data_IF_864093752212
#
_entry.id   IF_864093752212
#
_cell.length_a   1.000
_cell.length_b   1.000
_cell.length_c   1.000
_cell.angle_alpha   90.00
_cell.angle_beta   90.00
_cell.angle_gamma   90.00
#
_symmetry.space_group_name_H-M   'P 1'
#
loop_
_entity.id
_entity.type
_entity.pdbx_description
1 polymer ?
#
# COMPACT_ATOMS: atom_id res chain seq x y z
N UNK A 1 -8.59 -3.09 20.66
CA UNK A 1 -9.56 -2.75 19.64
C UNK A 1 -9.15 -3.41 18.58
N UNK A 2 -10.12 -3.91 17.07
CA UNK A 2 -9.66 -3.63 15.72
C UNK A 2 -8.87 -2.39 15.25
N UNK A 3 -7.90 -2.32 14.66
CA UNK A 3 -7.03 -1.05 14.81
C UNK A 3 -6.68 -1.12 12.96
N UNK A 4 -6.57 -0.17 12.27
CA UNK A 4 -6.13 0.29 11.51
C UNK A 4 -4.78 0.28 10.99
N UNK A 5 -4.48 -0.38 9.83
CA UNK A 5 -2.58 -0.47 9.29
C UNK A 5 -2.61 -0.15 8.16
N UNK A 6 -1.91 0.64 7.68
CA UNK A 6 -1.79 1.00 6.37
C UNK A 6 -0.44 0.00 5.84
N UNK A 7 -0.73 -0.55 4.90
CA UNK A 7 0.77 -1.40 4.60
C UNK A 7 1.03 -0.83 3.00
N UNK A 8 2.18 -0.07 2.72
CA UNK A 8 2.98 0.13 1.36
C UNK A 8 3.93 -0.49 1.18
N UNK A 9 3.90 0.07 -0.02
CA UNK A 9 5.44 -0.57 -0.57
C UNK A 9 5.69 -0.18 -2.36
N UNK A 10 6.85 -0.24 -3.32
CA UNK A 10 7.27 0.15 -3.89
C UNK A 10 6.79 -0.83 -5.43
N UNK A 11 6.59 -0.83 -5.96
CA UNK A 11 6.58 -1.54 -7.16
C UNK A 11 7.34 -3.04 -7.12
N UNK A 12 7.97 -4.22 -7.14
CA UNK A 12 8.42 -4.86 -7.15
C UNK A 12 9.05 -5.24 -5.90
N UNK A 13 8.70 -5.49 -4.59
CA UNK A 13 9.03 -5.75 -3.12
C UNK A 13 8.58 -6.47 -3.01
N UNK A 14 7.37 -7.07 -3.81
CA UNK A 14 7.07 -8.23 -3.20
C UNK A 14 5.44 -8.34 -2.53
N UNK A 15 4.89 -7.08 -1.85
CA UNK A 15 3.88 -6.43 -1.29
C UNK A 15 2.79 -7.96 -1.24
N UNK A 16 2.24 -7.87 -2.45
CA UNK A 16 0.83 -8.59 -3.00
C UNK A 16 1.19 -10.03 -2.49
N UNK A 17 3.02 -10.62 -2.72
CA UNK A 17 2.99 -12.10 -1.89
C UNK A 17 2.70 -12.32 -0.43
N UNK A 18 3.78 -11.43 0.16
CA UNK A 18 3.70 -11.07 1.70
C UNK A 18 2.17 -10.91 2.35
N UNK A 19 1.26 -10.39 1.69
CA UNK A 19 0.11 -10.16 2.00
C UNK A 19 -0.79 -11.53 1.78
N UNK A 20 -0.40 -11.80 0.54
CA UNK A 20 -1.28 -13.52 0.71
C UNK A 20 -0.92 -14.49 1.54
N UNK A 21 0.63 -14.30 2.22
CA UNK A 21 1.02 -15.41 2.97
C UNK A 21 0.36 -15.04 4.50
N UNK A 22 0.54 -13.06 5.14
CA UNK A 22 -0.25 -12.98 5.97
C UNK A 22 -1.81 -13.25 5.99
N UNK A 23 -2.48 -13.78 5.15
CA UNK A 23 -3.50 -14.38 5.13
C UNK A 23 -3.77 -15.45 5.56
N UNK A 24 -2.62 -16.62 5.18
CA UNK A 24 -2.45 -17.88 5.57
C UNK A 24 -1.91 -17.99 7.19
N UNK A 25 -0.89 -17.13 7.15
CA UNK A 25 -0.67 -17.24 8.82
C UNK A 25 -1.53 -16.62 9.71
N UNK A 26 -2.30 -15.35 9.57
CA UNK A 26 -3.26 -14.79 10.06
C UNK A 26 -4.21 -16.20 10.65
N UNK A 27 -4.73 -16.86 9.57
CA UNK A 27 -5.59 -18.07 9.45
C UNK A 27 -5.15 -19.43 10.38
N UNK A 28 -4.22 -19.72 10.43
CA UNK A 28 -3.32 -20.64 10.91
C UNK A 28 -3.81 -20.06 12.51
N UNK A 29 -2.93 -19.02 12.68
CA UNK A 29 -2.99 -18.21 14.29
C UNK A 29 -4.30 -18.08 15.00
N UNK A 30 -5.28 -17.78 13.83
CA UNK A 30 -7.05 -17.70 13.93
C UNK A 30 -6.67 -16.25 14.85
N UNK A 31 -6.04 -15.16 14.17
CA UNK A 31 -6.25 -14.00 13.94
C UNK A 31 -6.93 -13.21 13.09
N UNK A 32 -8.09 -12.55 13.57
CA UNK A 32 -9.10 -11.92 12.54
C UNK A 32 -8.68 -10.65 11.79
N UNK A 33 -8.56 -10.66 10.57
CA UNK A 33 -8.13 -9.16 9.94
C UNK A 33 -8.56 -9.47 8.44
N UNK A 34 -8.62 -8.36 7.64
CA UNK A 34 -9.26 -7.45 6.56
C UNK A 34 -7.92 -7.12 5.77
N UNK A 35 -7.86 -7.62 4.99
CA UNK A 35 -7.05 -6.64 3.59
C UNK A 35 -8.00 -6.13 2.42
N UNK A 36 -7.61 -4.94 2.30
CA UNK A 36 -8.48 -4.19 1.52
C UNK A 36 -8.01 -3.47 0.48
N UNK A 37 -7.82 -3.83 -1.03
CA UNK A 37 -6.44 -3.14 -1.76
C UNK A 37 -7.45 -1.77 -2.16
N UNK A 38 -6.63 -0.46 -1.56
CA UNK A 38 -7.01 0.43 -1.90
C UNK A 38 -7.26 1.18 -3.14
N UNK A 39 -6.51 0.69 -4.56
CA UNK A 39 -6.67 1.01 -5.84
C UNK A 39 -7.79 0.07 -6.54
N UNK A 40 -8.06 -1.21 -5.82
CA UNK A 40 -9.26 -1.81 -6.34
C UNK A 40 -10.66 -1.07 -6.03
N UNK A 41 -10.75 -0.20 -4.60
CA UNK A 41 -11.69 0.20 -4.11
C UNK A 41 -12.11 1.59 -5.03
N UNK A 42 -10.98 2.24 -5.39
CA UNK A 42 -11.02 3.31 -6.08
C UNK A 42 -11.46 3.08 -7.70
N UNK A 43 -11.04 2.16 -8.12
CA UNK A 43 -11.52 1.11 -9.41
C UNK A 43 -13.01 0.86 -9.39
N UNK A 44 -13.20 0.41 -9.11
CA UNK A 44 -14.75 -0.03 -8.54
C UNK A 44 -16.01 1.51 -8.57
N UNK A 45 -14.76 2.32 -7.95
CA UNK A 45 -15.92 3.53 -7.97
C UNK A 45 -15.53 4.44 -9.74
N UNK A 46 -14.34 4.10 -9.46
CA UNK A 46 -14.80 4.71 -11.37
C UNK A 46 -15.32 4.23 -11.96
N UNK A 47 -15.34 2.64 -12.01
CA UNK A 47 -16.62 2.15 -13.12
C UNK A 47 -17.93 2.48 -12.84
N UNK A 48 -18.06 2.90 -11.51
CA UNK A 48 -19.79 3.03 -11.11
C UNK A 48 -20.32 4.63 -11.60
N UNK A 49 -19.21 5.66 -11.85
CA UNK A 49 -19.28 6.86 -12.98
C UNK A 49 -18.92 6.83 -14.13
N UNK A 50 -19.59 5.41 -14.52
CA UNK A 50 -19.52 5.19 -15.51
C UNK A 50 -18.42 5.13 -16.68
N UNK A 51 -16.87 5.12 -15.88
CA UNK A 51 -15.77 5.21 -16.39
C UNK A 51 -14.97 3.86 -16.47
N UNK A 52 -15.08 3.13 -17.58
CA UNK A 52 -14.46 1.58 -17.40
C UNK A 52 -12.74 1.97 -17.83
N UNK A 53 -12.16 2.69 -17.00
CA UNK A 53 -10.55 2.80 -16.85
C UNK A 53 -10.05 1.81 -16.40
N UNK A 54 -8.74 1.33 -17.29
CA UNK A 54 -7.67 0.32 -17.10
C UNK A 54 -7.05 0.91 -15.82
N UNK A 55 -6.28 0.13 -14.89
CA UNK A 55 -5.70 0.68 -13.68
C UNK A 55 -4.67 1.44 -14.05
N UNK A 56 -3.82 1.40 -15.38
CA UNK A 56 -2.77 2.45 -15.65
C UNK A 56 -3.54 3.71 -16.41
N UNK A 57 -4.67 4.09 -16.81
CA UNK A 57 -5.39 5.28 -17.71
C UNK A 57 -5.88 5.64 -16.24
N UNK A 58 -5.41 5.51 -14.85
CA UNK A 58 -6.42 6.21 -13.67
C UNK A 58 -5.24 7.64 -13.49
N UNK A 59 -4.07 6.85 -13.49
CA UNK A 59 -3.00 7.91 -13.12
C UNK A 59 -3.06 9.23 -14.32
N UNK A 60 -3.68 9.07 -15.01
CA UNK A 60 -3.98 9.80 -16.64
C UNK A 60 -5.10 10.76 -16.61
N UNK A 61 -6.03 10.28 -15.14
CA UNK A 61 -7.43 11.08 -15.29
C UNK A 61 -6.89 12.45 -14.55
N UNK A 62 -8.01 13.22 -15.15
CA UNK A 62 -8.07 14.44 -14.21
C UNK A 62 -7.76 14.20 -12.49
N UNK A 63 -7.26 15.36 -12.44
CA UNK A 63 -6.50 15.43 -10.76
C UNK A 63 -7.50 15.39 -9.79
N UNK A 64 -8.74 16.61 -10.09
CA UNK A 64 -9.83 16.76 -9.08
C UNK A 64 -10.34 15.65 -9.12
N UNK A 65 -10.93 14.82 -10.27
CA UNK A 65 -11.43 13.55 -10.38
C UNK A 65 -10.99 12.64 -9.58
N UNK A 66 -9.26 12.11 -9.61
CA UNK A 66 -8.20 11.23 -8.93
C UNK A 66 -8.43 11.55 -7.24
N UNK A 67 -8.06 13.00 -7.33
CA UNK A 67 -8.44 13.89 -5.52
C UNK A 67 -9.77 13.07 -4.81
N UNK A 68 -10.99 13.34 -5.97
CA UNK A 68 -12.46 13.21 -5.65
C UNK A 68 -12.59 11.55 -5.33
N UNK A 69 -12.17 10.76 -6.09
CA UNK A 69 -12.10 9.14 -6.11
C UNK A 69 -11.05 8.58 -5.03
N UNK A 70 -9.97 8.90 -4.78
CA UNK A 70 -9.55 8.96 -3.54
C UNK A 70 -9.65 9.28 -1.90
N UNK A 71 -10.47 10.24 -2.31
CA UNK A 71 -10.92 10.63 -0.77
C UNK A 71 -12.44 9.70 -0.45
N UNK A 72 -13.19 9.32 -1.76
CA UNK A 72 -14.21 8.38 -1.72
C UNK A 72 -13.79 6.99 -1.36
N UNK A 73 -12.73 6.68 -2.07
CA UNK A 73 -12.31 5.46 -1.62
C UNK A 73 -11.57 5.38 -0.21
N UNK A 74 -10.90 6.29 0.34
CA UNK A 74 -10.65 6.05 2.13
C UNK A 74 -11.66 6.21 2.82
N UNK A 75 -12.93 7.31 2.32
CA UNK A 75 -14.44 7.39 3.48
C UNK A 75 -14.82 6.02 3.45
N UNK A 76 -14.95 5.19 2.58
CA UNK A 76 -15.18 3.47 2.05
C UNK A 76 -15.20 3.11 3.01
N UNK A 77 -13.12 3.02 2.72
CA UNK A 77 -12.56 1.73 3.68
C UNK A 77 -12.73 2.27 5.00
N UNK A 78 -12.27 3.38 5.25
CA UNK A 78 -12.59 3.31 7.06
C UNK A 78 -14.06 3.98 8.02
N UNK A 79 -15.09 3.66 6.94
CA UNK A 79 -16.35 3.14 7.74
C UNK A 79 -16.42 1.97 7.63
N UNK A 80 -15.75 0.99 6.88
CA UNK A 80 -15.88 -0.47 6.95
C UNK A 80 -16.43 -0.97 8.47
N UNK A 81 -16.95 -1.77 9.01
CA UNK A 81 -17.24 -2.26 10.18
C UNK A 81 -16.28 -3.08 11.04
N UNK A 82 -15.56 -2.67 12.28
CA UNK A 82 -14.42 -3.48 12.40
C UNK A 82 -14.35 -4.33 13.26
N UNK A 83 -14.89 -5.88 13.40
CA UNK A 83 -14.79 -7.13 14.14
C UNK A 83 -12.65 -7.68 14.01
N UNK A 84 -12.34 -7.04 12.92
CA UNK A 84 -11.22 -7.28 12.53
C UNK A 84 -10.09 -6.03 12.08
N UNK A 85 -9.00 -6.90 12.35
CA UNK A 85 -8.37 -5.37 12.24
C UNK A 85 -7.79 -5.44 10.43
N UNK A 86 -8.18 -3.76 10.28
CA UNK A 86 -8.34 -3.43 8.61
C UNK A 86 -6.74 -3.01 8.45
N UNK A 87 -6.44 -4.00 7.41
CA UNK A 87 -4.68 -3.94 7.01
C UNK A 87 -5.28 -3.18 5.59
N UNK A 88 -5.21 -2.30 4.99
CA UNK A 88 -4.83 -1.31 3.70
C UNK A 88 -3.89 -1.29 2.94
N UNK A 89 -3.95 -2.09 1.78
CA UNK A 89 -2.73 -2.12 1.10
C UNK A 89 -3.00 -0.91 -0.02
N UNK A 90 -1.89 0.04 0.06
CA UNK A 90 -2.10 0.94 -0.77
C UNK A 90 -0.23 1.30 -1.64
N UNK A 91 -0.41 2.21 -1.72
CA UNK A 91 0.95 3.12 -2.03
C UNK A 91 1.75 4.53 -1.46
N UNK A 92 2.60 4.68 -1.00
CA UNK A 92 2.82 5.77 -0.12
C UNK A 92 2.76 6.85 -1.55
N UNK A 93 2.92 6.50 -2.81
CA UNK A 93 3.06 7.48 -3.60
C UNK A 93 3.10 6.62 -5.14
N UNK A 94 2.89 7.81 -6.14
CA UNK A 94 2.43 7.38 -7.35
C UNK A 94 3.40 8.39 -8.45
N UNK A 95 3.83 7.51 -9.91
CA UNK A 95 4.44 8.37 -10.18
C UNK A 95 3.76 8.68 -11.29
N UNK A 96 3.60 10.06 -11.87
CA UNK A 96 2.76 11.01 -12.84
C UNK A 96 3.70 11.74 -13.99
N UNK A 97 3.23 12.27 -14.95
CA UNK A 97 3.62 12.96 -15.84
C UNK A 97 4.06 14.56 -15.23
N UNK A 98 3.45 14.65 -14.53
CA UNK A 98 3.35 15.74 -13.01
C UNK A 98 4.49 16.02 -12.19
N UNK A 99 5.08 14.83 -11.98
CA UNK A 99 5.69 14.61 -10.83
C UNK A 99 5.40 13.49 -9.83
N UNK A 100 6.01 13.39 -8.60
CA UNK A 100 5.40 12.48 -7.81
C UNK A 100 4.48 12.81 -6.96
N UNK A 101 3.33 11.94 -6.84
CA UNK A 101 1.90 12.53 -6.38
C UNK A 101 1.52 11.48 -5.17
N UNK A 102 0.81 12.33 -3.58
CA UNK A 102 0.56 11.33 -2.44
C UNK A 102 0.02 10.17 -2.96
N UNK A 103 0.00 8.69 -2.57
CA UNK A 103 -0.90 7.89 -2.22
C UNK A 103 -2.12 7.28 -1.52
N UNK A 104 -1.02 8.49 -0.49
CA UNK A 104 -2.20 8.84 0.97
C UNK A 104 -2.06 10.51 1.80
N UNK A 105 -2.66 10.91 0.76
CA UNK A 105 -2.70 12.43 1.03
C UNK A 105 -3.98 12.86 2.53
N UNK A 106 -3.66 13.87 3.48
CA UNK A 106 -3.84 14.43 4.73
C UNK A 106 -5.48 13.78 4.77
N UNK A 107 -6.38 14.13 3.59
CA UNK A 107 -7.85 13.68 3.85
C UNK A 107 -7.58 12.37 3.58
N UNK A 108 -7.42 11.66 2.62
CA UNK A 108 -7.14 10.13 2.75
C UNK A 108 -6.57 9.58 4.36
N UNK A 109 -5.57 9.74 5.16
CA UNK A 109 -5.27 9.65 6.05
C UNK A 109 -6.21 9.87 7.00
N UNK A 110 -6.70 11.32 7.06
CA UNK A 110 -7.75 11.61 8.02
C UNK A 110 -9.29 10.23 8.17
N UNK A 111 -9.80 9.73 6.79
CA UNK A 111 -10.46 9.20 6.56
C UNK A 111 -10.47 7.62 7.30
N UNK A 112 -8.68 7.49 6.71
CA UNK A 112 -8.66 5.85 7.33
C UNK A 112 -8.23 5.69 8.59
N UNK A 113 -7.68 6.64 9.21
CA UNK A 113 -7.53 6.70 10.70
C UNK A 113 -6.67 5.70 11.32
N UNK A 114 -5.39 5.50 10.36
CA UNK A 114 -4.04 4.43 11.24
C UNK A 114 -3.50 4.41 12.23
N UNK A 115 -3.68 3.01 13.08
CA UNK A 115 -2.74 3.40 14.18
C UNK A 115 -0.99 3.10 13.73
N UNK A 116 -0.94 2.55 12.69
CA UNK A 116 0.02 2.22 12.19
C UNK A 116 0.75 2.36 10.37
N UNK A 117 1.46 2.97 9.75
CA UNK A 117 2.20 2.72 8.81
C UNK A 117 3.74 1.52 8.50
N UNK A 118 3.05 0.94 7.70
CA UNK A 118 4.10 -0.24 7.82
C UNK A 118 4.79 -0.25 5.69
N UNK A 119 5.71 -0.26 5.55
CA UNK A 119 6.74 0.04 4.82
C UNK A 119 6.96 -1.82 4.35
N UNK A 120 6.82 -1.80 3.14
CA UNK A 120 7.44 -3.60 2.78
C UNK A 120 8.38 -3.49 1.89
N UNK A 121 9.61 -3.83 2.19
CA UNK A 121 10.67 -2.99 1.61
C UNK A 121 11.60 -4.22 1.20
N UNK A 122 12.48 -4.40 -0.31
CA UNK A 122 13.01 -5.40 -0.55
C UNK A 122 14.89 -5.08 -0.70
N UNK A 123 15.65 -5.68 -1.24
CA UNK A 123 16.51 -5.40 -1.65
C UNK A 123 16.60 -4.52 -2.98
N UNK A 124 17.46 -3.67 -2.83
CA UNK A 124 16.89 -3.05 -4.08
C UNK A 124 17.31 -3.53 -5.68
N UNK A 125 18.22 -4.37 -5.88
CA UNK A 125 19.00 -5.57 -7.19
C UNK A 125 17.77 -5.92 -6.84
N UNK A 126 17.00 -6.85 -6.38
CA UNK A 126 16.14 -7.78 -6.16
C UNK A 126 14.86 -7.39 -6.52
N UNK A 127 14.51 -6.12 -6.56
CA UNK A 127 13.07 -4.69 -6.49
C UNK A 127 13.85 -4.71 -8.19
N UNK A 128 15.03 -4.45 -8.74
CA UNK A 128 15.08 -3.78 -9.92
C UNK A 128 15.05 -5.50 -10.95
N UNK A 129 15.42 -6.47 -10.34
CA UNK A 129 15.55 -7.89 -11.34
C UNK A 129 13.87 -8.31 -11.49
N UNK A 130 12.93 -8.36 -10.16
CA UNK A 130 11.88 -8.22 -10.45
C UNK A 130 11.06 -7.27 -11.60
N UNK A 131 11.40 -6.33 -11.36
CA UNK A 131 10.92 -5.06 -12.11
C UNK A 131 11.22 -5.00 -14.01
N UNK A 132 12.46 -6.13 -14.24
CA UNK A 132 13.04 -6.52 -15.28
C UNK A 132 12.04 -7.72 -16.16
N UNK A 133 11.80 -8.62 -14.97
CA UNK A 133 11.06 -9.72 -15.51
C UNK A 133 9.46 -9.75 -15.92
N UNK A 134 9.20 -9.07 -15.07
CA UNK A 134 7.40 -8.43 -14.56
C UNK A 134 7.28 -7.89 -15.81
N UNK A 135 6.83 -8.91 -16.76
CA UNK A 135 5.94 -8.33 -18.19
C UNK A 135 4.70 -7.43 -18.27
N UNK A 136 3.98 -7.65 -17.40
CA UNK A 136 2.50 -6.73 -16.84
C UNK A 136 2.87 -5.70 -16.40
N UNK A 137 4.16 -4.93 -15.98
CA UNK A 137 4.18 -3.72 -15.54
C UNK A 137 5.25 -3.14 -15.72
N UNK A 138 5.00 -2.66 -17.63
CA UNK A 138 5.86 -2.03 -18.33
C UNK A 138 6.20 -0.69 -17.93
N UNK A 139 5.76 0.03 -17.22
CA UNK A 139 5.81 1.57 -16.57
C UNK A 139 7.00 1.97 -15.70
N UNK A 140 7.28 1.02 -14.58
CA UNK A 140 8.32 1.60 -13.53
C UNK A 140 9.56 1.12 -14.46
N UNK A 141 10.56 1.75 -13.92
CA UNK A 141 12.38 2.01 -14.06
C UNK A 141 12.64 0.73 -13.55
N UNK A 142 13.37 0.12 -14.29
CA UNK A 142 14.32 -1.16 -13.89
C UNK A 142 15.59 -0.58 -13.77
N UNK A 143 16.24 0.41 -14.01
CA UNK A 143 17.28 1.42 -13.23
C UNK A 143 17.41 1.10 -11.91
N UNK A 144 18.61 0.58 -11.41
CA UNK A 144 18.84 0.38 -9.79
C UNK A 144 18.70 2.04 -9.18
N UNK A 145 19.58 2.67 -9.72
CA UNK A 145 19.31 3.99 -9.29
C UNK A 145 17.65 4.78 -8.93
N UNK A 146 16.88 4.62 -9.73
CA UNK A 146 15.42 4.97 -9.75
C UNK A 146 14.79 4.01 -9.04
N UNK A 147 15.28 2.75 -8.75
CA UNK A 147 14.46 2.02 -7.43
C UNK A 147 14.94 2.53 -6.49
N UNK A 148 15.96 2.97 -5.89
CA UNK A 148 16.71 3.42 -4.32
C UNK A 148 15.89 4.57 -4.57
N UNK A 149 15.72 5.44 -5.39
CA UNK A 149 15.03 6.51 -5.47
C UNK A 149 13.50 6.49 -5.27
N UNK A 150 13.02 5.48 -5.80
CA UNK A 150 11.19 5.15 -5.48
C UNK A 150 11.75 5.08 -4.27
N UNK A 151 12.85 4.02 -3.31
CA UNK A 151 12.17 3.19 -2.03
C UNK A 151 12.31 4.45 -1.29
N UNK A 152 13.20 5.24 -1.22
CA UNK A 152 13.81 6.67 -0.22
C UNK A 152 12.39 7.72 -0.15
N UNK A 153 11.68 7.59 -1.86
CA UNK A 153 10.60 8.42 -1.75
C UNK A 153 9.27 8.17 -0.67
N UNK A 154 9.30 6.62 -0.90
CA UNK A 154 8.39 6.04 0.18
C UNK A 154 8.78 6.02 1.41
N UNK A 155 9.86 6.17 1.59
CA UNK A 155 10.42 6.75 3.22
C UNK A 155 9.77 7.70 3.55
N UNK A 156 10.29 8.81 3.07
CA UNK A 156 9.71 10.35 3.28
C UNK A 156 8.72 10.29 3.43
N UNK A 157 7.27 10.08 2.30
CA UNK A 157 6.41 9.83 2.42
C UNK A 157 5.57 9.46 3.32
N UNK A 158 6.41 8.34 3.91
CA UNK A 158 5.74 7.27 5.10
C UNK A 158 5.93 8.35 6.20
N UNK A 159 6.97 8.81 6.58
CA UNK A 159 7.43 10.07 7.62
C UNK A 159 6.77 11.01 7.62
N UNK A 160 6.26 11.62 6.49
CA UNK A 160 5.52 12.60 6.59
C UNK A 160 4.05 11.86 6.77
N UNK A 161 3.75 10.93 6.36
CA UNK A 161 2.33 10.61 6.47
C UNK A 161 1.67 10.09 8.01
N UNK A 162 3.31 9.58 9.10
CA UNK A 162 3.44 9.56 9.97
C UNK A 162 3.14 10.15 11.38
N UNK A 163 3.78 11.78 10.81
CA UNK A 163 3.41 12.94 11.53
C UNK A 163 2.31 13.36 11.34
N UNK A 164 2.05 13.60 9.86
CA UNK A 164 0.20 13.81 9.71
C UNK A 164 -0.90 13.20 10.24
N UNK A 165 -0.42 12.04 11.20
CA UNK A 165 -1.71 11.36 11.49
C UNK A 165 -1.06 10.78 12.87
N UNK A 166 0.19 11.37 13.23
CA UNK A 166 0.53 10.93 14.58
C UNK A 166 0.99 9.38 15.12
N UNK A 167 1.30 8.71 14.34
CA UNK A 167 1.55 7.35 14.50
C UNK A 167 2.74 6.81 14.00
N UNK A 168 3.03 5.55 14.37
CA UNK A 168 4.98 4.97 14.10
C UNK A 168 4.67 4.65 12.54
N UNK A 169 6.08 4.74 12.27
CA UNK A 169 6.58 3.74 10.76
C UNK A 169 7.29 2.74 11.18
N UNK A 170 6.61 1.45 10.63
CA UNK A 170 7.56 0.49 11.03
C UNK A 170 8.10 -0.25 9.39
N UNK A 171 9.42 -0.62 8.88
CA UNK A 171 9.89 -1.41 7.71
C UNK A 171 9.75 -2.92 8.08
N UNK A 172 9.49 -3.82 7.02
CA UNK A 172 9.31 -4.94 6.97
C UNK A 172 10.17 -5.49 5.73
N UNK A 173 11.04 -5.88 6.12
CA UNK A 173 12.22 -6.53 4.88
C UNK A 173 11.40 -8.00 4.31
N UNK A 174 11.25 -7.65 2.86
CA UNK A 174 10.60 -8.89 2.40
C UNK A 174 11.87 -10.13 1.37
N UNK A 175 12.70 -10.54 2.16
CA UNK A 175 13.86 -11.37 1.29
C UNK A 175 13.53 -12.33 0.23
N UNK A 176 14.00 -12.86 -0.75
CA UNK A 176 13.88 -13.46 -1.28
C UNK A 176 13.52 -14.97 -0.76
N UNK A 177 12.52 -15.54 -1.58
CA UNK A 177 12.31 -17.06 -0.40
C UNK A 177 11.98 -17.06 0.56
N UNK A 178 11.50 -15.88 1.72
CA UNK A 178 11.55 -15.49 2.74
C UNK A 178 10.18 -14.50 2.78
N UNK A 179 8.79 -14.79 2.32
CA UNK A 179 8.12 -13.98 1.97
C UNK A 179 7.08 -14.15 3.54
N UNK A 180 7.59 -15.63 3.91
CA UNK A 180 6.50 -16.10 5.28
C UNK A 180 6.83 -15.81 6.43
N UNK A 181 8.31 -15.34 6.46
CA UNK A 181 9.01 -14.47 7.37
C UNK A 181 8.02 -12.85 7.31
N UNK A 182 8.38 -12.41 6.21
CA UNK A 182 8.35 -11.15 6.28
C UNK A 182 6.68 -10.79 7.06
N UNK A 183 5.90 -11.83 6.25
CA UNK A 183 4.37 -12.15 6.51
C UNK A 183 3.55 -12.16 8.26
N UNK A 184 4.93 -13.12 8.76
CA UNK A 184 4.94 -13.42 10.53
C UNK A 184 5.54 -12.10 11.20
N UNK A 185 6.47 -11.34 10.02
CA UNK A 185 6.92 -10.23 10.84
C UNK A 185 5.63 -8.82 11.37
N UNK A 186 5.17 -8.82 10.09
CA UNK A 186 3.72 -7.93 9.95
C UNK A 186 2.26 -8.33 10.82
N UNK A 187 2.29 -9.54 10.92
CA UNK A 187 1.41 -10.13 11.38
C UNK A 187 1.83 -9.85 13.77
N UNK A 188 3.25 -9.78 13.73
CA UNK A 188 3.32 -9.57 15.37
C UNK A 188 3.07 -7.91 15.36
N UNK A 189 3.27 -6.72 14.33
CA UNK A 189 2.85 -5.51 14.32
C UNK A 189 1.81 -5.81 14.49
N UNK A 190 0.59 -6.32 14.17
CA UNK A 190 -0.55 -6.20 14.02
C UNK A 190 -0.87 -6.98 15.68
N UNK A 191 -0.48 -7.71 16.20
CA UNK A 191 -0.46 -8.33 17.41
C UNK A 191 -0.37 -7.50 18.62
N UNK A 192 0.34 -6.16 17.93
CA UNK A 192 0.99 -4.85 19.03
C UNK A 192 -0.30 -4.18 19.74
N UNK A 193 -1.03 -4.18 18.18
CA UNK A 193 -1.99 -3.02 18.45
C UNK A 193 -3.47 -3.23 19.05
N UNK A 194 -3.25 -4.28 19.34
CA UNK A 194 -4.72 -4.71 20.16
C UNK A 194 -4.31 -4.99 21.71
#
# INVERSE_FOLDING_TARGET
>A
MPGTIIVAGVPGVGKTTVLQELETVAREKKVSLKIVNFGDVMNQLFRKEGKKIHRDHMRRQDLNLQNRVQQQAAQKIGSMPGKSTLVVDTHMFVRTIDGIWPGTPKKVLDALDPDIIVLIEADPKEVARRRSTDISRQRESKKLEDVKADLEWSRYMASANAVLAGVPVQIVHNREGHQREAAEGLLRIIGKLG
#
